data_IF_508189730058
#
_entry.id   IF_508189730058
#
_cell.length_a   1.000
_cell.length_b   1.000
_cell.length_c   1.000
_cell.angle_alpha   90.00
_cell.angle_beta   90.00
_cell.angle_gamma   90.00
#
_symmetry.space_group_name_H-M   'P 1'
#
loop_
_entity.id
_entity.type
_entity.pdbx_description
1 polymer ?
#
# COMPACT_ATOMS: atom_id res chain seq x y z
N UNK A 1 -61.75 66.26 -11.63
CA UNK A 1 -61.34 66.28 -11.02
C UNK A 1 -60.54 64.70 -10.78
N UNK A 2 -59.74 64.18 -11.67
CA UNK A 2 -59.62 62.48 -11.88
C UNK A 2 -58.65 62.09 -11.37
N UNK A 3 -58.58 61.32 -9.93
CA UNK A 3 -56.87 60.79 -9.81
C UNK A 3 -56.87 59.45 -10.59
N UNK A 4 -55.79 59.25 -11.14
CA UNK A 4 -55.00 58.06 -11.27
C UNK A 4 -54.35 57.92 -10.53
N UNK A 5 -54.71 56.27 -10.01
CA UNK A 5 -53.76 55.31 -9.43
C UNK A 5 -52.42 54.61 -10.23
N UNK A 6 -51.87 54.76 -10.47
CA UNK A 6 -50.06 54.33 -10.67
C UNK A 6 -50.37 53.03 -10.03
N UNK A 7 -50.40 51.51 -10.29
CA UNK A 7 -49.83 50.51 -10.14
C UNK A 7 -48.73 50.22 -10.28
N UNK A 8 -47.94 50.10 -9.22
CA UNK A 8 -46.16 49.52 -9.27
C UNK A 8 -46.20 47.95 -9.37
N UNK A 9 -45.65 47.14 -10.50
CA UNK A 9 -45.94 46.03 -10.37
C UNK A 9 -44.33 45.68 -9.60
N UNK A 10 -43.98 44.54 -8.64
CA UNK A 10 -42.70 44.55 -8.09
C UNK A 10 -42.38 42.87 -9.08
N UNK A 11 -41.81 42.93 -9.70
CA UNK A 11 -41.07 41.64 -10.39
C UNK A 11 -40.35 41.12 -9.63
N UNK A 12 -40.31 39.97 -8.80
CA UNK A 12 -39.65 39.20 -8.06
C UNK A 12 -38.87 38.26 -8.94
N UNK A 13 -37.32 38.72 -9.38
CA UNK A 13 -36.31 37.71 -10.35
C UNK A 13 -36.09 36.49 -8.95
N UNK A 14 -37.16 35.43 -9.07
CA UNK A 14 -36.39 34.37 -8.27
C UNK A 14 -34.92 33.50 -9.13
N UNK A 15 -33.63 33.89 -8.06
CA UNK A 15 -32.43 33.23 -8.10
C UNK A 15 -32.77 32.35 -7.45
N UNK A 16 -32.86 31.30 -8.56
CA UNK A 16 -32.67 29.43 -8.04
C UNK A 16 -31.32 29.80 -8.55
N UNK A 17 -30.70 29.90 -6.93
CA UNK A 17 -29.75 29.02 -6.29
C UNK A 17 -29.35 27.59 -6.87
N UNK A 18 -28.60 27.21 -7.66
CA UNK A 18 -27.90 25.92 -8.11
C UNK A 18 -27.01 25.39 -6.72
N UNK A 19 -27.48 24.62 -6.16
CA UNK A 19 -26.47 24.35 -5.27
C UNK A 19 -25.38 23.81 -5.88
N UNK A 20 -24.51 24.32 -5.47
CA UNK A 20 -23.05 24.08 -5.73
C UNK A 20 -22.95 23.09 -5.64
N UNK A 21 -22.67 21.98 -6.16
CA UNK A 21 -21.90 20.67 -5.37
C UNK A 21 -20.71 20.88 -5.17
N UNK A 22 -20.49 20.67 -3.82
CA UNK A 22 -19.41 20.92 -2.94
C UNK A 22 -18.66 19.76 -3.20
N UNK A 23 -17.47 19.63 -4.43
CA UNK A 23 -16.66 19.13 -4.78
C UNK A 23 -15.87 18.59 -3.62
N UNK A 24 -15.70 17.58 -3.04
CA UNK A 24 -15.20 17.05 -2.02
C UNK A 24 -13.96 17.08 -2.11
N UNK A 25 -13.47 18.21 -1.38
CA UNK A 25 -11.89 18.62 -1.74
C UNK A 25 -11.30 17.24 -0.51
N UNK A 26 -11.31 16.43 -0.60
CA UNK A 26 -10.71 15.59 -0.15
C UNK A 26 -9.32 15.20 -0.48
N UNK A 27 -8.16 15.19 0.38
CA UNK A 27 -6.44 14.87 -0.11
C UNK A 27 -6.38 13.75 -0.67
N UNK A 28 -5.97 13.93 -2.14
CA UNK A 28 -6.16 12.86 -2.87
C UNK A 28 -5.02 11.59 -2.23
N UNK A 29 -5.33 10.46 -2.56
CA UNK A 29 -4.62 9.63 -1.69
C UNK A 29 -3.91 8.36 -3.07
N UNK A 30 -2.77 7.61 -2.18
CA UNK A 30 -1.78 6.89 -3.00
C UNK A 30 -1.30 5.70 -1.92
N UNK A 31 -2.25 4.93 -2.44
CA UNK A 31 -1.94 3.03 -1.89
C UNK A 31 -1.09 2.60 -2.92
N UNK A 32 0.65 2.22 -2.33
CA UNK A 32 1.14 1.02 -2.68
C UNK A 32 0.70 -0.69 -1.74
N UNK A 33 0.61 -1.23 -2.60
CA UNK A 33 -0.04 -2.85 -2.08
C UNK A 33 1.76 -3.60 -2.70
N UNK A 34 2.54 -3.47 -1.80
CA UNK A 34 3.38 -4.50 -1.80
C UNK A 34 3.66 -6.42 -1.73
N UNK A 35 3.96 -7.01 -2.53
CA UNK A 35 4.04 -8.55 -2.26
C UNK A 35 4.56 -8.77 -2.24
N UNK A 36 5.42 -9.16 -1.22
CA UNK A 36 6.83 -9.94 -0.60
C UNK A 36 6.74 -11.58 -1.83
N UNK A 37 7.21 -11.88 -3.06
CA UNK A 37 7.28 -13.16 -3.45
C UNK A 37 8.25 -13.61 -3.39
N UNK A 38 9.25 -13.57 -1.99
CA UNK A 38 10.51 -14.88 -1.61
C UNK A 38 9.55 -15.73 -0.99
N UNK A 39 10.72 -17.15 -1.02
CA UNK A 39 10.22 -18.44 -0.59
C UNK A 39 10.13 -18.62 0.47
N UNK A 40 10.45 -17.77 1.59
CA UNK A 40 9.92 -17.72 2.99
C UNK A 40 8.98 -17.04 3.16
N UNK A 41 8.05 -16.18 2.39
CA UNK A 41 6.95 -16.00 2.50
C UNK A 41 5.40 -16.49 2.83
N UNK A 42 4.72 -16.66 3.74
CA UNK A 42 3.97 -17.55 3.83
C UNK A 42 2.53 -17.56 2.40
N UNK A 43 2.76 -16.40 1.83
CA UNK A 43 1.79 -16.41 1.09
C UNK A 43 2.00 -17.04 -0.27
N UNK A 44 2.94 -16.97 -0.53
CA UNK A 44 3.36 -17.74 -1.91
C UNK A 44 3.35 -19.14 -1.36
N UNK A 45 3.33 -19.76 -0.26
CA UNK A 45 3.06 -21.23 -0.41
C UNK A 45 2.13 -21.53 0.21
N UNK A 46 0.37 -20.64 0.57
CA UNK A 46 -0.05 -21.24 1.22
C UNK A 46 -1.65 -20.55 0.96
N UNK A 47 -2.55 -20.77 0.43
CA UNK A 47 -3.70 -20.70 -0.38
C UNK A 47 -4.58 -19.81 0.70
N UNK A 48 -4.33 -20.44 1.93
CA UNK A 48 -5.12 -19.84 3.23
C UNK A 48 -4.58 -18.45 3.74
N UNK A 49 -3.54 -18.44 3.67
CA UNK A 49 -2.58 -17.47 3.62
C UNK A 49 -2.89 -16.33 2.53
N UNK A 50 -2.69 -16.34 1.20
CA UNK A 50 -2.85 -15.49 0.31
C UNK A 50 -4.10 -15.26 0.08
N UNK A 51 -5.42 -15.94 0.50
CA UNK A 51 -6.69 -15.51 0.45
C UNK A 51 -6.71 -14.26 1.68
N UNK A 52 -6.17 -14.89 2.80
CA UNK A 52 -6.42 -13.40 4.03
C UNK A 52 -5.57 -12.11 3.63
N UNK A 53 -4.39 -12.32 2.61
CA UNK A 53 -3.71 -11.21 2.68
C UNK A 53 -4.53 -10.22 1.48
N UNK A 54 -4.96 -11.37 0.44
CA UNK A 54 -6.20 -11.03 -0.54
C UNK A 54 -7.01 -10.18 0.00
N UNK A 55 -7.84 -10.53 1.27
CA UNK A 55 -9.08 -9.63 2.00
C UNK A 55 -8.49 -8.27 2.44
N UNK A 56 -7.43 -8.53 3.46
CA UNK A 56 -6.73 -7.21 3.63
C UNK A 56 -6.55 -5.73 2.85
N UNK A 57 -6.19 -6.90 1.66
CA UNK A 57 -5.81 -6.18 0.79
C UNK A 57 -6.82 -5.19 -0.25
N UNK A 58 -8.09 -6.10 -0.58
CA UNK A 58 -9.03 -5.66 -0.82
C UNK A 58 -10.07 -4.55 0.34
N UNK A 59 -10.48 -4.96 1.42
CA UNK A 59 -10.59 -3.74 2.69
C UNK A 59 -10.04 -2.54 2.33
N UNK A 60 -8.53 -2.53 1.78
CA UNK A 60 -7.42 -1.73 1.88
C UNK A 60 -8.57 -0.21 0.80
N UNK A 61 -8.42 -1.71 -0.15
CA UNK A 61 -8.94 -0.61 -1.68
C UNK A 61 -10.44 -0.52 -1.92
N UNK A 62 -11.04 -0.91 -1.04
CA UNK A 62 -12.59 -0.23 -0.88
C UNK A 62 -12.74 1.30 -0.13
N UNK A 63 -11.71 1.58 0.50
CA UNK A 63 -11.34 3.02 1.48
C UNK A 63 -10.96 3.94 0.46
N UNK A 64 -10.60 3.67 -0.97
CA UNK A 64 -10.31 4.54 -1.85
C UNK A 64 -11.48 5.25 -2.41
N UNK A 65 -11.44 6.65 -3.07
CA UNK A 65 -12.18 7.07 -3.65
C UNK A 65 -11.38 7.63 -5.25
N UNK A 66 -12.99 8.27 -5.69
CA UNK A 66 -12.40 8.81 -6.96
C UNK A 66 -11.11 9.56 -7.39
N UNK A 67 -10.28 9.78 -8.28
CA UNK A 67 -9.21 10.44 -8.11
C UNK A 67 -8.00 9.77 -7.56
N UNK A 68 -8.27 8.72 -6.26
CA UNK A 68 -7.08 8.07 -5.65
C UNK A 68 -6.22 7.02 -6.34
N UNK A 69 -5.15 6.92 -6.64
CA UNK A 69 -4.01 6.14 -7.60
C UNK A 69 -3.80 5.08 -5.98
N UNK A 70 -4.08 4.02 -7.04
CA UNK A 70 -3.29 2.33 -6.00
C UNK A 70 -2.47 1.98 -7.04
N UNK A 71 -1.44 1.57 -6.39
CA UNK A 71 -0.31 0.73 -7.11
C UNK A 71 0.31 -0.77 -6.22
N UNK A 72 0.40 -1.96 -7.37
CA UNK A 72 0.77 -2.87 -6.89
C UNK A 72 1.63 -3.36 -7.27
N UNK A 73 2.67 -4.15 -6.28
CA UNK A 73 3.96 -4.19 -6.94
C UNK A 73 3.97 -5.88 -6.31
N UNK A 74 5.07 -6.23 -7.02
CA UNK A 74 5.90 -7.49 -6.36
C UNK A 74 7.14 -7.26 -5.78
N UNK A 75 8.14 -7.89 -5.07
CA UNK A 75 9.19 -7.25 -4.78
C UNK A 75 10.18 -8.78 -4.37
N UNK A 76 11.28 -8.54 -4.46
CA UNK A 76 12.00 -10.08 -4.16
C UNK A 76 13.67 -9.48 -4.42
N UNK A 77 14.36 -10.68 -4.97
CA UNK A 77 16.09 -10.65 -5.17
C UNK A 77 15.87 -9.14 -6.59
N UNK A 78 14.58 -8.71 -7.58
CA UNK A 78 14.86 -8.25 -8.21
C UNK A 78 14.41 -6.44 -8.12
N UNK A 79 14.96 -5.99 -9.50
CA UNK A 79 14.80 -4.32 -8.90
C UNK A 79 13.48 -3.93 -9.92
N UNK A 80 12.98 -2.72 -9.52
CA UNK A 80 11.74 -2.71 -10.11
C UNK A 80 11.49 -2.54 -11.52
N UNK A 81 12.46 -2.85 -12.48
CA UNK A 81 12.24 -2.54 -14.33
C UNK A 81 11.86 -4.03 -14.21
N UNK A 82 12.64 -4.95 -13.31
CA UNK A 82 12.33 -6.29 -13.95
C UNK A 82 11.20 -6.61 -12.80
N UNK A 83 10.41 -5.95 -12.39
CA UNK A 83 9.47 -6.80 -11.50
C UNK A 83 8.27 -7.04 -12.42
N UNK A 84 7.96 -8.40 -12.50
CA UNK A 84 6.57 -9.55 -12.82
C UNK A 84 5.27 -8.94 -13.08
N UNK A 85 4.94 -8.29 -12.04
CA UNK A 85 4.05 -7.59 -11.39
C UNK A 85 3.75 -6.25 -10.80
N UNK A 86 3.29 -5.22 -11.89
CA UNK A 86 3.27 -3.63 -12.05
C UNK A 86 2.18 -3.18 -12.28
N UNK A 87 0.93 -2.87 -11.45
CA UNK A 87 -0.27 -2.27 -11.89
C UNK A 87 -0.72 -0.83 -11.09
N UNK A 88 -0.62 0.08 -11.88
CA UNK A 88 -0.66 1.84 -11.40
C UNK A 88 -2.52 1.94 -12.24
N UNK A 89 -3.04 1.97 -10.98
CA UNK A 89 -4.68 2.27 -11.42
C UNK A 89 -5.11 3.29 -10.77
N UNK A 90 -6.01 3.82 -11.36
CA UNK A 90 -6.63 5.35 -11.34
C UNK A 90 -8.07 5.34 -10.78
N UNK A 91 -8.84 5.45 -9.58
CA UNK A 91 -10.31 4.76 -9.02
C UNK A 91 -10.72 6.09 -9.90
N UNK A 92 -11.64 5.43 -10.33
CA UNK A 92 -12.49 6.44 -11.27
C UNK A 92 -14.61 5.31 -11.19
N UNK A 93 -14.94 6.43 -11.74
CA UNK A 93 -16.40 5.51 -12.28
C UNK A 93 -16.28 4.71 -12.90
N UNK A 94 -15.62 4.29 -14.02
CA UNK A 94 -15.18 3.13 -15.02
C UNK A 94 -14.30 2.25 -13.94
N UNK A 95 -13.63 2.24 -13.49
CA UNK A 95 -12.60 1.86 -12.38
C UNK A 95 -12.88 1.95 -10.99
N UNK A 96 -14.18 1.23 -10.62
CA UNK A 96 -14.48 1.69 -9.24
C UNK A 96 -13.55 1.31 -8.18
N UNK A 97 -13.47 1.33 -6.85
CA UNK A 97 -12.80 0.55 -5.68
C UNK A 97 -13.17 -0.63 -5.44
N UNK A 98 -14.65 -0.91 -5.67
CA UNK A 98 -15.30 -2.16 -5.53
C UNK A 98 -14.92 -3.37 -6.12
N UNK A 99 -14.74 -2.74 -7.24
CA UNK A 99 -14.44 -3.91 -8.72
C UNK A 99 -13.10 -3.91 -8.69
N UNK A 100 -11.87 -3.07 -8.32
CA UNK A 100 -10.68 -2.89 -8.10
C UNK A 100 -10.36 -3.83 -6.98
N UNK A 101 -11.06 -4.26 -6.29
CA UNK A 101 -10.92 -4.54 -4.92
C UNK A 101 -11.01 -5.83 -4.89
N UNK A 102 -12.08 -6.30 -5.55
CA UNK A 102 -12.47 -8.08 -5.86
C UNK A 102 -11.73 -8.37 -7.01
N UNK A 103 -10.99 -8.01 -7.66
CA UNK A 103 -9.88 -8.31 -8.56
C UNK A 103 -8.27 -8.82 -8.01
N UNK A 104 -8.08 -7.65 -7.13
CA UNK A 104 -6.81 -8.02 -6.95
C UNK A 104 -6.80 -8.95 -5.40
N UNK A 105 -7.77 -9.17 -4.81
CA UNK A 105 -8.40 -9.66 -3.57
C UNK A 105 -8.08 -11.57 -4.85
N UNK A 106 -8.23 -12.08 -5.88
CA UNK A 106 -8.16 -12.57 -6.60
C UNK A 106 -7.27 -12.98 -6.86
N UNK A 107 -6.50 -11.90 -7.42
CA UNK A 107 -4.81 -12.06 -7.49
C UNK A 107 -4.32 -12.20 -6.37
N UNK A 108 -3.98 -12.01 -5.75
CA UNK A 108 -3.27 -12.32 -4.25
C UNK A 108 -3.51 -13.30 -3.99
N UNK A 109 -5.26 -13.56 -4.12
CA UNK A 109 -5.03 -15.42 -3.69
C UNK A 109 -4.54 -16.68 -4.46
N UNK A 110 -4.45 -15.94 -5.80
CA UNK A 110 -3.86 -16.57 -6.85
C UNK A 110 -2.93 -16.40 -6.96
N UNK A 111 -1.10 -16.18 -5.98
CA UNK A 111 0.04 -15.92 -6.15
C UNK A 111 0.59 -18.00 -5.54
N UNK A 112 0.50 -18.34 -4.84
CA UNK A 112 0.65 -19.83 -4.94
C UNK A 112 0.58 -20.38 -5.88
N UNK A 113 -0.56 -20.74 -6.80
CA UNK A 113 -0.35 -21.44 -8.20
C UNK A 113 0.80 -20.39 -9.24
N UNK A 114 0.52 -19.43 -9.24
CA UNK A 114 1.44 -18.11 -9.83
C UNK A 114 2.85 -18.70 -9.81
N UNK A 115 2.89 -18.95 -8.76
CA UNK A 115 4.49 -18.95 -8.15
C UNK A 115 4.79 -20.47 -8.41
N UNK A 116 4.27 -21.49 -8.31
CA UNK A 116 4.05 -23.18 -8.61
C UNK A 116 4.75 -23.30 -9.99
N UNK A 117 3.19 -22.52 -10.74
CA UNK A 117 3.20 -22.77 -12.57
C UNK A 117 4.57 -21.65 -13.07
N UNK A 118 5.59 -21.09 -12.41
CA UNK A 118 6.32 -20.48 -12.98
C UNK A 118 6.08 -19.06 -13.44
N UNK A 119 4.75 -18.97 -13.60
CA UNK A 119 4.37 -17.50 -14.30
C UNK A 119 4.63 -16.37 -13.57
N UNK A 120 5.34 -16.28 -11.82
CA UNK A 120 5.52 -15.73 -11.09
C UNK A 120 7.33 -16.38 -10.37
N UNK A 121 7.92 -15.25 -10.76
CA UNK A 121 9.56 -15.77 -9.97
C UNK A 121 9.26 -15.37 -8.61
N UNK A 122 9.79 -16.94 -7.90
CA UNK A 122 9.52 -17.06 -6.46
C UNK A 122 11.19 -16.81 -6.00
N UNK A 123 11.88 -15.60 -5.15
CA UNK A 123 13.27 -15.67 -4.76
C UNK A 123 13.86 -16.08 -3.60
N UNK A 124 15.00 -16.65 -3.52
CA UNK A 124 15.69 -17.27 -2.11
C UNK A 124 16.22 -15.84 -1.50
N UNK A 125 15.67 -14.61 -1.64
CA UNK A 125 16.15 -13.22 -1.39
C UNK A 125 15.19 -12.02 -1.60
N UNK A 126 15.25 -11.40 -0.59
CA UNK A 126 14.09 -9.65 -0.33
C UNK A 126 14.76 -8.84 0.01
N UNK A 127 15.20 -7.64 -1.06
CA UNK A 127 15.23 -6.55 -0.87
C UNK A 127 14.20 -5.34 -0.52
N UNK A 128 13.68 -5.33 0.70
CA UNK A 128 12.71 -4.65 0.74
C UNK A 128 13.44 -3.30 1.11
N UNK A 129 14.35 -3.10 1.96
CA UNK A 129 14.41 -1.46 1.36
C UNK A 129 15.06 -1.19 0.55
N UNK A 130 15.57 -2.02 -0.42
CA UNK A 130 15.71 -1.47 -1.81
C UNK A 130 14.55 -1.38 -2.86
N UNK A 131 13.82 -1.83 -2.34
CA UNK A 131 12.51 -1.83 -3.07
C UNK A 131 11.45 -0.64 -2.49
N UNK A 132 11.91 -0.25 -0.84
CA UNK A 132 10.83 1.20 -0.44
C UNK A 132 11.44 2.26 -0.88
N UNK A 133 13.23 2.67 -1.02
CA UNK A 133 13.74 3.22 -2.13
C UNK A 133 13.12 3.54 -3.64
N UNK A 134 13.24 3.10 -4.04
CA UNK A 134 13.34 2.53 -5.18
C UNK A 134 11.47 3.39 -5.46
N UNK A 135 10.59 2.42 -4.43
CA UNK A 135 8.86 3.14 -4.59
C UNK A 135 8.75 4.86 -4.55
N UNK A 136 9.62 5.20 -3.31
CA UNK A 136 10.47 6.30 -3.20
C UNK A 136 10.37 7.63 -3.54
N UNK A 137 10.78 6.89 -4.37
CA UNK A 137 11.05 8.06 -5.48
C UNK A 137 10.05 8.30 -6.51
N UNK A 138 9.48 7.41 -6.86
CA UNK A 138 8.04 7.41 -7.27
C UNK A 138 6.72 8.24 -6.78
N UNK A 139 6.70 8.05 -5.63
CA UNK A 139 5.66 8.61 -4.93
C UNK A 139 5.60 10.05 -4.21
N UNK A 140 4.67 10.99 -3.88
CA UNK A 140 4.75 12.40 -3.82
C UNK A 140 3.94 12.50 -2.21
N UNK A 141 4.94 12.00 -0.88
CA UNK A 141 4.32 12.00 0.54
C UNK A 141 3.96 13.03 0.92
N UNK A 142 4.48 14.21 0.65
CA UNK A 142 3.93 15.42 1.03
C UNK A 142 3.13 16.26 0.49
N UNK A 143 2.52 15.63 -0.84
CA UNK A 143 1.30 16.65 -1.10
C UNK A 143 0.11 15.27 -1.19
N UNK A 144 0.37 14.54 -1.06
CA UNK A 144 -0.49 12.96 -0.79
C UNK A 144 -0.52 12.37 0.06
N UNK A 145 -1.78 12.00 0.51
CA UNK A 145 -1.77 11.04 1.72
C UNK A 145 -1.49 9.59 1.32
N UNK A 146 -0.30 9.11 1.43
CA UNK A 146 0.43 7.85 0.88
C UNK A 146 0.97 6.83 1.94
N UNK A 147 0.20 5.87 1.44
CA UNK A 147 0.36 4.48 2.26
C UNK A 147 0.71 3.40 1.26
N UNK A 148 1.86 2.34 2.24
CA UNK A 148 2.46 1.79 1.58
C UNK A 148 2.41 0.60 2.57
N UNK A 149 1.47 -0.17 2.16
CA UNK A 149 1.42 -2.08 2.61
C UNK A 149 2.48 -2.84 1.85
N UNK A 150 3.11 -3.47 2.68
CA UNK A 150 3.89 -4.66 2.42
C UNK A 150 3.16 -5.81 2.98
N UNK A 151 2.91 -6.73 2.12
CA UNK A 151 2.59 -8.30 2.59
C UNK A 151 4.06 -9.35 2.89
N UNK A 152 4.72 -9.07 3.92
CA UNK A 152 5.87 -9.96 4.12
C UNK A 152 6.11 -10.40 5.24
N UNK A 153 6.91 -11.55 5.47
CA UNK A 153 8.03 -12.00 6.61
C UNK A 153 8.69 -10.61 7.60
N UNK A 154 9.06 -9.57 6.59
CA UNK A 154 9.67 -8.72 6.83
C UNK A 154 11.41 -9.12 7.15
N UNK A 155 12.03 -10.13 6.48
CA UNK A 155 13.42 -10.51 6.22
C UNK A 155 13.79 -9.81 5.41
N UNK A 156 14.24 -8.78 5.37
CA UNK A 156 15.18 -8.50 4.31
C UNK A 156 16.65 -9.27 4.64
N UNK A 157 16.78 -9.94 3.41
CA UNK A 157 17.74 -10.94 2.43
C UNK A 157 18.27 -10.29 1.53
N UNK A 158 19.62 -9.43 1.93
CA UNK A 158 20.45 -8.63 0.45
C UNK A 158 21.83 -8.82 1.19
N UNK A 159 22.51 -8.27 0.27
CA UNK A 159 24.09 -8.81 0.77
C UNK A 159 24.18 -7.86 1.86
N UNK A 160 23.64 -6.40 2.33
CA UNK A 160 23.93 -5.98 3.06
C UNK A 160 23.59 -6.24 4.36
N UNK A 161 22.50 -7.26 4.57
CA UNK A 161 21.91 -7.85 6.16
C UNK A 161 21.97 -9.21 5.61
N UNK A 162 22.14 -10.07 7.07
CA UNK A 162 22.03 -11.19 7.19
C UNK A 162 20.84 -11.42 7.89
N UNK A 163 19.96 -12.67 7.24
CA UNK A 163 18.73 -12.67 7.61
C UNK A 163 18.58 -13.56 9.05
N UNK A 164 19.42 -14.24 9.54
CA UNK A 164 19.56 -14.84 10.46
C UNK A 164 20.49 -13.76 11.83
N UNK A 165 21.43 -12.97 11.47
CA UNK A 165 21.51 -11.34 12.21
C UNK A 165 20.44 -10.85 12.72
N UNK A 166 19.33 -10.69 11.87
CA UNK A 166 18.30 -9.38 11.45
C UNK A 166 17.37 -9.97 12.38
N UNK A 167 17.06 -11.44 12.44
CA UNK A 167 15.84 -12.42 13.47
C UNK A 167 16.32 -12.52 14.32
N UNK A 168 17.92 -12.61 14.97
CA UNK A 168 18.49 -12.57 15.93
C UNK A 168 18.34 -11.33 16.80
N UNK A 169 18.03 -10.05 16.06
CA UNK A 169 18.42 -8.62 16.96
C UNK A 169 19.82 -8.58 16.67
N UNK A 170 20.73 -9.27 16.22
CA UNK A 170 22.24 -8.85 15.90
C UNK A 170 22.66 -7.40 14.91
N UNK A 171 21.84 -7.63 13.84
CA UNK A 171 21.97 -7.20 12.97
C UNK A 171 20.83 -5.44 12.80
N UNK A 172 21.41 -4.19 11.82
CA UNK A 172 20.71 -3.65 11.54
C UNK A 172 20.19 -3.96 10.44
N UNK A 173 19.00 -2.94 9.36
CA UNK A 173 18.77 -3.17 8.20
C UNK A 173 20.16 -2.07 7.70
N UNK A 174 19.80 -1.70 6.69
CA UNK A 174 20.36 -0.71 5.88
C UNK A 174 20.01 0.34 5.91
N UNK A 175 20.69 1.18 6.58
CA UNK A 175 20.57 2.68 6.70
C UNK A 175 19.51 3.33 5.43
N UNK A 176 18.55 4.02 5.45
CA UNK A 176 17.90 4.80 4.00
C UNK A 176 18.38 6.11 3.82
N UNK A 177 18.40 6.14 2.80
CA UNK A 177 19.32 7.23 1.60
C UNK A 177 18.08 8.78 2.24
N UNK A 178 18.50 9.52 3.47
CA UNK A 178 17.38 10.18 4.05
C UNK A 178 16.33 9.88 4.46
N UNK A 179 15.66 11.28 4.62
CA UNK A 179 14.15 11.19 4.92
C UNK A 179 13.26 11.11 3.82
N UNK A 180 13.80 9.94 2.64
CA UNK A 180 13.32 10.17 1.75
C UNK A 180 11.69 9.45 1.54
N UNK A 181 10.71 9.17 2.83
CA UNK A 181 9.46 8.68 2.98
C UNK A 181 8.93 9.68 3.95
N UNK A 182 9.65 11.04 3.58
CA UNK A 182 8.80 11.52 4.83
C UNK A 182 7.24 11.91 4.46
N UNK A 183 6.38 11.72 5.59
CA UNK A 183 4.81 11.75 5.41
C UNK A 183 4.07 11.08 5.23
N UNK A 184 5.33 9.74 4.41
CA UNK A 184 4.44 8.26 4.07
C UNK A 184 4.03 7.61 5.46
N UNK A 185 2.96 7.00 5.55
CA UNK A 185 2.96 5.45 5.87
C UNK A 185 3.18 4.14 5.58
N UNK A 186 4.02 3.42 6.20
CA UNK A 186 4.37 2.07 6.37
C UNK A 186 4.24 1.25 6.94
N UNK A 187 3.14 -0.05 6.51
CA UNK A 187 2.44 -0.99 7.05
C UNK A 187 2.69 -2.21 6.67
N UNK A 188 3.71 -2.98 7.73
CA UNK A 188 4.06 -4.44 7.15
C UNK A 188 2.71 -5.62 7.93
N UNK A 189 2.43 -6.23 6.64
CA UNK A 189 1.39 -7.41 7.14
C UNK A 189 2.46 -9.01 7.04
N UNK A 190 1.85 -9.33 7.75
CA UNK A 190 2.23 -11.13 8.19
C UNK A 190 3.92 -10.97 9.01
N UNK A 191 4.13 -9.92 9.68
CA UNK A 191 5.74 -9.46 9.67
C UNK A 191 6.13 -10.87 11.17
N UNK A 192 7.28 -11.67 10.71
CA UNK A 192 7.49 -12.25 11.59
C UNK A 192 6.96 -13.56 11.78
N UNK A 193 5.99 -13.70 10.19
CA UNK A 193 4.96 -15.19 10.09
C UNK A 193 5.66 -15.68 9.06
N UNK A 194 6.21 -16.79 9.02
CA UNK A 194 7.39 -17.44 8.11
C UNK A 194 7.11 -18.91 8.05
N UNK A 195 7.21 -19.51 6.71
CA UNK A 195 6.80 -21.32 6.39
C UNK A 195 7.09 -21.70 7.68
N UNK A 196 8.23 -21.96 8.47
CA UNK A 196 8.30 -22.66 9.54
C UNK A 196 7.80 -21.91 11.28
N UNK A 197 6.38 -21.05 10.85
CA UNK A 197 5.71 -20.56 11.85
C UNK A 197 6.18 -19.51 12.46
N UNK A 198 4.96 -18.79 13.47
CA UNK A 198 5.68 -17.63 14.41
C UNK A 198 6.64 -17.92 15.24
N UNK A 199 7.34 -16.68 15.16
CA UNK A 199 8.20 -17.36 16.91
C UNK A 199 8.30 -15.57 17.66
N UNK A 200 7.88 -15.01 18.90
CA UNK A 200 7.75 -14.79 19.35
C UNK A 200 8.99 -13.05 19.17
N UNK A 201 10.24 -14.01 19.40
CA UNK A 201 11.40 -13.09 19.84
C UNK A 201 11.61 -12.51 18.73
N UNK A 202 11.23 -13.30 17.49
CA UNK A 202 11.63 -13.01 15.88
C UNK A 202 11.34 -11.96 15.35
N UNK A 203 9.65 -11.79 15.95
CA UNK A 203 8.74 -11.02 15.34
C UNK A 203 9.19 -9.89 16.03
N UNK A 204 9.07 -9.55 17.29
CA UNK A 204 9.65 -8.55 17.88
C UNK A 204 11.02 -7.67 17.39
N UNK A 205 11.94 -8.54 17.32
CA UNK A 205 12.95 -7.82 16.91
C UNK A 205 12.87 -7.53 15.28
N UNK A 206 12.49 -8.10 14.60
CA UNK A 206 11.91 -7.32 13.47
C UNK A 206 11.03 -6.22 13.42
N UNK A 207 9.87 -6.07 14.27
CA UNK A 207 9.45 -4.92 14.72
C UNK A 207 10.61 -3.50 14.62
N UNK A 208 10.63 -3.66 15.87
CA UNK A 208 12.35 -2.75 16.18
C UNK A 208 13.15 -2.17 14.85
N UNK A 209 13.74 -3.47 14.08
CA UNK A 209 14.14 -2.78 13.37
C UNK A 209 13.58 -2.14 12.02
N UNK A 210 12.60 -2.37 12.00
CA UNK A 210 11.13 -1.74 10.88
C UNK A 210 11.20 -0.50 12.28
N UNK A 211 10.49 -0.33 12.65
CA UNK A 211 10.52 1.18 13.46
C UNK A 211 11.55 1.97 13.06
N UNK A 212 13.09 1.36 13.66
CA UNK A 212 14.12 2.75 13.49
C UNK A 212 14.78 3.00 12.26
N UNK A 213 14.21 1.74 11.61
CA UNK A 213 14.44 2.24 9.61
C UNK A 213 13.27 3.15 9.31
N UNK A 214 11.80 2.90 9.50
CA UNK A 214 11.16 4.21 9.12
C UNK A 214 11.42 5.10 9.73
N UNK A 215 11.96 5.57 11.10
CA UNK A 215 12.23 6.40 11.83
C UNK A 215 12.87 7.33 11.32
N UNK A 216 13.77 6.53 10.78
CA UNK A 216 15.49 7.47 9.59
C UNK A 216 14.86 7.66 8.12
N UNK A 217 14.04 7.21 7.65
CA UNK A 217 13.08 7.54 6.58
C UNK A 217 12.47 7.95 6.45
N UNK A 218 11.46 9.16 7.69
CA UNK A 218 10.66 9.58 8.21
C UNK A 218 9.31 9.51 8.22
N UNK A 219 9.36 8.03 7.99
CA UNK A 219 8.04 7.33 7.70
C UNK A 219 6.90 6.93 8.86
N UNK A 220 5.68 7.03 9.02
CA UNK A 220 5.00 6.56 10.07
C UNK A 220 4.90 4.83 9.77
N UNK A 221 5.28 4.53 11.11
CA UNK A 221 5.17 2.66 10.71
C UNK A 221 3.99 1.50 11.59
N UNK A 222 4.08 0.90 11.39
CA UNK A 222 2.69 0.21 11.61
C UNK A 222 3.28 -1.14 11.23
N UNK A 223 3.11 -2.14 11.99
CA UNK A 223 3.37 -3.63 11.92
C UNK A 223 1.94 -4.72 12.62
N UNK A 224 2.07 -5.71 11.50
CA UNK A 224 0.81 -6.36 11.98
C UNK A 224 1.66 -7.86 11.64
N UNK A 225 1.65 -8.67 12.83
CA UNK A 225 2.06 -10.12 12.73
C UNK A 225 1.15 -10.95 12.06
N UNK A 226 0.11 -10.81 11.81
CA UNK A 226 -1.12 -11.49 11.05
C UNK A 226 -1.82 -10.61 9.47
N UNK A 227 -2.48 -11.55 8.99
CA UNK A 227 -3.04 -11.22 8.07
C UNK A 227 -4.79 -10.95 8.41
#
# INVERSE_FOLDING_TARGET
MSKSVFLAGCAVLGLLGQPAVADDQRTPRDLVIALDVSTSNVIVESDVMAAKAGHEAAEMILTLGNGDRLRIRTFGSYSQSENPLRLDITISRRMPAHRVAASVERLIASLPDLVESGRLPAGGTTHITAFLEEEAALLSCGTRLTAIALFTDGIEASPATSPEQLVSGQAALPAPNGDLLQGCGISLYGIGETTGGADRARTQNLINAWTKWADQAGAFFQAFPKY
#
